data_IF_916098253237
#
_entry.id   IF_916098253237
#
_cell.length_a   1.000
_cell.length_b   1.000
_cell.length_c   1.000
_cell.angle_alpha   90.00
_cell.angle_beta   90.00
_cell.angle_gamma   90.00
#
_symmetry.space_group_name_H-M   'P 1'
#
loop_
_entity.id
_entity.type
_entity.pdbx_description
1 polymer ?
#
# COMPACT_ATOMS: atom_id res chain seq x y z
N UNK A 1 6.81 -28.93 -1.06
CA UNK A 1 7.72 -28.09 0.19
C UNK A 1 6.93 -26.85 -0.59
N UNK A 2 6.21 -26.22 0.24
CA UNK A 2 5.71 -24.81 -0.23
C UNK A 2 6.75 -23.90 0.45
N UNK A 3 6.85 -22.41 0.39
CA UNK A 3 7.44 -21.22 1.27
C UNK A 3 6.66 -19.97 0.45
N UNK A 4 6.44 -19.02 1.39
CA UNK A 4 6.54 -17.62 1.02
C UNK A 4 7.71 -17.06 0.25
N UNK A 5 7.50 -16.79 -0.53
CA UNK A 5 8.41 -16.43 -1.78
C UNK A 5 9.37 -15.20 -1.11
N UNK A 6 9.05 -14.38 -0.48
CA UNK A 6 9.70 -13.31 -0.21
C UNK A 6 10.31 -13.21 1.50
N UNK A 7 9.88 -14.11 1.85
CA UNK A 7 10.52 -14.45 3.49
C UNK A 7 12.18 -14.44 3.60
N UNK A 8 12.03 -13.58 4.74
CA UNK A 8 13.54 -13.09 4.67
C UNK A 8 14.78 -12.17 3.72
N UNK A 9 13.75 -11.94 2.80
CA UNK A 9 14.69 -11.09 2.04
C UNK A 9 15.04 -9.70 2.83
N UNK A 10 16.13 -9.42 2.62
CA UNK A 10 16.89 -8.24 3.28
C UNK A 10 16.48 -7.07 2.52
N UNK A 11 15.94 -5.84 2.91
CA UNK A 11 15.93 -4.93 2.08
C UNK A 11 16.21 -3.17 2.74
N UNK A 12 16.46 -2.64 2.58
CA UNK A 12 16.78 -0.92 2.90
C UNK A 12 15.75 -0.01 2.64
N UNK A 13 15.28 0.50 3.40
CA UNK A 13 14.31 1.62 3.18
C UNK A 13 14.55 2.27 3.93
N UNK A 14 14.47 4.23 3.42
CA UNK A 14 14.73 5.33 4.17
C UNK A 14 16.36 5.07 4.60
N UNK A 15 17.31 4.31 4.44
CA UNK A 15 18.95 3.98 5.34
C UNK A 15 18.44 3.20 6.39
N UNK A 16 17.49 2.69 6.62
CA UNK A 16 17.09 1.44 7.29
C UNK A 16 17.04 0.26 7.48
N UNK A 17 17.92 -0.83 7.48
CA UNK A 17 18.10 -2.31 7.16
C UNK A 17 16.46 -2.91 7.75
N UNK A 18 16.49 -3.97 6.92
CA UNK A 18 15.33 -4.58 7.67
C UNK A 18 14.81 -6.12 6.94
N UNK A 19 14.25 -6.66 7.01
CA UNK A 19 13.74 -7.96 6.57
C UNK A 19 12.65 -8.23 5.93
N UNK A 20 12.27 -9.06 5.51
CA UNK A 20 10.67 -9.22 5.04
C UNK A 20 10.17 -10.45 5.81
N UNK A 21 8.93 -10.62 6.24
CA UNK A 21 8.59 -11.28 7.65
C UNK A 21 7.11 -12.02 6.88
N UNK A 22 6.80 -11.83 6.36
CA UNK A 22 4.86 -11.61 5.79
C UNK A 22 5.19 -11.62 3.57
N UNK A 23 3.81 -12.22 3.13
CA UNK A 23 4.27 -11.30 1.57
C UNK A 23 4.27 -10.17 1.65
N UNK A 24 4.86 -9.94 0.81
CA UNK A 24 5.06 -9.01 0.15
C UNK A 24 5.29 -8.45 -1.31
N UNK A 25 4.49 -7.13 -1.69
CA UNK A 25 4.51 -6.57 -2.91
C UNK A 25 5.99 -5.47 -3.48
N UNK A 26 5.99 -4.03 -2.07
CA UNK A 26 7.16 -3.51 -2.20
C UNK A 26 8.39 -4.08 -2.39
N UNK A 27 8.50 -5.64 -1.71
CA UNK A 27 9.79 -6.28 -1.93
C UNK A 27 9.98 -7.31 -2.77
N UNK A 28 10.16 -7.91 -3.55
CA UNK A 28 10.24 -8.87 -4.83
C UNK A 28 11.00 -9.70 -4.28
N UNK A 29 10.28 -10.75 -4.08
CA UNK A 29 10.92 -12.45 -3.76
C UNK A 29 11.94 -12.98 -5.09
N UNK A 30 12.16 -14.23 -5.10
CA UNK A 30 12.44 -14.80 -3.81
C UNK A 30 13.39 -14.64 -2.39
N UNK A 31 13.21 -14.62 -1.33
CA UNK A 31 14.31 -14.45 -0.52
C UNK A 31 14.87 -15.95 0.03
N UNK A 32 16.25 -15.84 0.87
CA UNK A 32 17.28 -16.52 0.73
C UNK A 32 16.16 -17.76 1.72
N UNK A 33 15.57 -17.72 2.42
CA UNK A 33 14.72 -18.38 2.84
C UNK A 33 14.34 -19.98 1.95
N UNK A 34 12.88 -19.21 1.27
CA UNK A 34 12.77 -19.52 0.21
C UNK A 34 13.61 -20.80 -0.15
N UNK A 35 14.38 -19.66 -0.89
CA UNK A 35 15.25 -20.50 -1.84
C UNK A 35 16.08 -21.80 -1.44
N UNK A 36 16.68 -21.86 0.26
CA UNK A 36 17.02 -22.39 1.12
C UNK A 36 15.79 -23.86 0.91
N UNK A 37 14.64 -23.43 0.95
CA UNK A 37 13.43 -25.06 1.33
C UNK A 37 13.35 -25.63 -0.05
N UNK A 38 13.38 -24.69 -1.08
CA UNK A 38 13.10 -25.23 -2.42
C UNK A 38 14.46 -26.30 -2.82
N UNK A 39 15.36 -25.76 -2.46
CA UNK A 39 16.75 -26.22 -3.07
C UNK A 39 16.50 -28.06 -1.88
N UNK A 40 16.55 -27.95 -0.50
CA UNK A 40 16.55 -28.96 0.07
C UNK A 40 15.18 -29.65 -0.21
N UNK A 41 14.26 -29.29 -0.67
CA UNK A 41 13.18 -30.20 -1.10
C UNK A 41 13.16 -30.84 -2.64
N UNK A 42 14.39 -30.25 -3.65
CA UNK A 42 14.48 -31.00 -4.49
C UNK A 42 15.71 -31.76 -4.63
N UNK A 43 16.28 -31.81 -3.76
CA UNK A 43 17.26 -32.91 -2.89
C UNK A 43 16.63 -34.40 -2.47
N UNK A 44 15.52 -33.58 -1.76
CA UNK A 44 15.01 -34.74 -1.48
C UNK A 44 13.68 -35.39 -2.33
N UNK A 45 13.99 -34.98 -3.59
CA UNK A 45 12.90 -35.13 -4.61
C UNK A 45 11.57 -34.75 -4.88
N UNK A 46 11.08 -33.96 -4.00
CA UNK A 46 10.09 -33.27 -3.77
C UNK A 46 9.79 -32.30 -4.80
N UNK A 47 8.35 -32.09 -4.20
CA UNK A 47 7.85 -30.92 -5.50
C UNK A 47 7.95 -29.75 -4.59
N UNK A 48 8.05 -28.70 -5.28
CA UNK A 48 8.51 -26.73 -4.92
C UNK A 48 7.07 -26.11 -5.43
N UNK A 49 6.69 -25.16 -4.22
CA UNK A 49 5.22 -24.30 -4.76
C UNK A 49 6.33 -22.93 -3.84
N UNK A 50 5.66 -21.84 -4.65
CA UNK A 50 5.95 -20.64 -3.48
C UNK A 50 4.55 -20.44 -3.55
N UNK A 51 4.57 -19.69 -2.38
CA UNK A 51 3.00 -18.66 -2.10
C UNK A 51 3.28 -17.30 -2.12
N UNK A 52 2.42 -16.73 -2.56
CA UNK A 52 2.77 -14.80 -2.72
C UNK A 52 1.26 -14.40 -2.99
N UNK A 53 1.17 -12.84 -2.52
CA UNK A 53 -0.03 -12.54 -2.99
C UNK A 53 0.43 -11.17 -3.48
N UNK A 54 -0.43 -11.24 -4.84
CA UNK A 54 0.00 -10.65 -6.21
C UNK A 54 -1.19 -9.41 -6.21
N UNK A 55 -2.70 -9.61 -5.36
CA UNK A 55 -3.31 -9.04 -5.93
C UNK A 55 -3.43 -7.56 -4.72
N UNK A 56 -2.84 -8.03 -3.63
CA UNK A 56 -3.10 -6.90 -2.09
C UNK A 56 -2.34 -7.95 -1.07
N UNK A 57 -1.23 -7.17 -0.15
CA UNK A 57 -0.84 -7.56 0.92
C UNK A 57 -1.59 -6.58 2.42
N UNK A 58 -0.57 -6.72 3.23
CA UNK A 58 -1.04 -6.08 4.62
C UNK A 58 -0.21 -4.91 4.38
N UNK A 59 0.49 -4.84 3.21
CA UNK A 59 1.41 -3.53 2.69
C UNK A 59 -0.04 -2.44 2.21
N UNK A 60 -1.37 -2.97 1.88
CA UNK A 60 -2.59 -2.54 1.44
C UNK A 60 -3.07 -3.24 0.77
N UNK A 61 -4.39 -3.11 1.51
CA UNK A 61 -5.50 -4.18 1.12
C UNK A 61 -6.66 -3.00 1.31
N UNK A 62 -7.45 -2.17 1.57
CA UNK A 62 -8.29 -1.39 1.44
C UNK A 62 -8.93 -1.37 -0.11
N UNK A 63 -8.07 -1.83 -1.31
CA UNK A 63 -8.83 -1.87 -1.97
C UNK A 63 -8.60 -3.23 -3.08
N UNK A 64 -9.38 -3.54 -3.88
CA UNK A 64 -8.74 -4.89 -4.40
C UNK A 64 -8.06 -5.11 -4.92
N UNK A 65 -6.95 -4.61 -5.52
CA UNK A 65 -5.66 -4.70 -5.94
C UNK A 65 -5.08 -3.56 -6.50
N UNK A 66 -3.68 -3.70 -5.95
CA UNK A 66 -2.27 -2.72 -6.11
C UNK A 66 -2.05 -2.69 -7.61
N UNK A 67 -2.15 -1.30 -8.10
CA UNK A 67 -1.87 -1.27 -9.65
C UNK A 67 -0.06 -1.25 -9.69
N UNK A 68 0.42 -1.93 -9.19
CA UNK A 68 2.12 -1.91 -9.24
C UNK A 68 2.64 -3.35 -9.82
N UNK A 69 2.23 -3.35 -11.29
CA UNK A 69 2.17 -4.54 -12.40
C UNK A 69 3.92 -4.65 -12.69
N UNK A 70 4.67 -3.52 -12.56
CA UNK A 70 5.53 -3.77 -12.65
C UNK A 70 6.73 -4.65 -11.73
N UNK A 71 6.40 -4.09 -10.39
CA UNK A 71 6.82 -5.52 -9.26
C UNK A 71 6.32 -6.73 -9.25
N UNK A 72 4.68 -7.14 -9.57
CA UNK A 72 4.10 -8.53 -9.95
C UNK A 72 4.61 -8.86 -10.75
N UNK A 73 4.72 -8.84 -12.07
CA UNK A 73 5.96 -9.12 -13.00
C UNK A 73 7.17 -9.45 -12.46
N UNK A 74 8.09 -8.51 -12.03
CA UNK A 74 8.76 -8.79 -11.64
C UNK A 74 9.63 -10.54 -10.41
N UNK A 75 8.50 -10.17 -9.96
CA UNK A 75 8.29 -11.48 -9.16
C UNK A 75 7.83 -12.31 -10.14
N UNK A 76 7.04 -12.62 -10.92
CA UNK A 76 6.38 -13.49 -11.32
C UNK A 76 8.00 -13.93 -12.57
N UNK A 77 8.66 -13.31 -12.58
CA UNK A 77 9.64 -13.73 -13.72
C UNK A 77 10.92 -14.56 -12.78
N UNK A 78 11.28 -13.69 -11.59
CA UNK A 78 11.71 -14.13 -10.66
C UNK A 78 11.49 -15.75 -9.96
N UNK A 79 10.17 -16.06 -9.88
CA UNK A 79 9.49 -17.31 -9.44
C UNK A 79 9.97 -18.25 -10.70
N UNK A 80 9.24 -18.11 -12.13
CA UNK A 80 9.65 -18.79 -13.45
C UNK A 80 10.69 -18.94 -13.27
N UNK A 81 12.11 -18.33 -13.25
CA UNK A 81 13.70 -18.33 -13.25
C UNK A 81 13.76 -19.34 -11.94
N UNK A 82 13.52 -19.23 -10.44
CA UNK A 82 13.60 -19.96 -9.72
C UNK A 82 12.96 -21.93 -10.17
N UNK A 83 12.33 -21.92 -11.02
CA UNK A 83 12.28 -22.60 -11.53
C UNK A 83 11.33 -24.15 -10.20
N UNK A 84 9.83 -23.38 -9.63
CA UNK A 84 9.04 -23.67 -8.61
C UNK A 84 8.13 -24.42 -9.41
N UNK A 85 7.38 -25.77 -8.92
CA UNK A 85 6.37 -26.27 -9.59
C UNK A 85 5.27 -25.97 -9.45
N UNK A 86 4.90 -25.29 -8.70
CA UNK A 86 3.49 -24.47 -8.74
C UNK A 86 4.02 -23.27 -7.42
N UNK A 87 2.51 -22.72 -8.23
CA UNK A 87 2.23 -21.36 -7.24
C UNK A 87 1.14 -20.99 -6.18
N UNK A 88 1.19 -20.37 -5.05
CA UNK A 88 -0.36 -20.25 -4.31
C UNK A 88 -0.43 -18.68 -4.52
N UNK A 89 -1.24 -18.44 -5.55
CA UNK A 89 -1.52 -16.54 -5.70
C UNK A 89 -1.78 -15.58 -4.59
N UNK A 90 -2.87 -16.22 -3.37
CA UNK A 90 -3.53 -15.37 -3.03
C UNK A 90 -3.86 -16.57 -1.70
N UNK A 91 -4.15 -16.01 -0.54
CA UNK A 91 -4.98 -16.97 0.56
C UNK A 91 -6.59 -15.94 1.66
N UNK A 92 -5.75 -15.70 2.25
CA UNK A 92 -7.04 -14.81 2.98
C UNK A 92 -7.64 -13.47 2.81
N UNK A 93 -6.89 -12.60 2.11
CA UNK A 93 -6.63 -11.31 1.37
C UNK A 93 -6.19 -11.71 0.04
N UNK A 94 -6.61 -10.13 -0.85
CA UNK A 94 -5.91 -10.18 -2.31
C UNK A 94 -6.40 -11.18 -3.23
N UNK A 95 -8.24 -11.27 -3.32
CA UNK A 95 -8.38 -12.73 -3.97
C UNK A 95 -9.09 -11.91 -4.91
N UNK A 96 -9.08 -11.13 -5.19
CA UNK A 96 -10.08 -10.44 -6.20
C UNK A 96 -9.29 -10.48 -7.35
N UNK A 97 -10.10 -10.99 -8.87
CA UNK A 97 -10.08 -11.13 -10.28
C UNK A 97 -9.24 -9.74 -10.31
N UNK A 98 -7.88 -9.47 -11.13
CA UNK A 98 -7.47 -8.39 -11.14
C UNK A 98 -6.19 -8.19 -12.23
N UNK A 99 -5.93 -7.38 -12.65
CA UNK A 99 -4.41 -7.20 -13.81
C UNK A 99 -3.28 -8.15 -13.54
N UNK A 100 -3.40 -8.26 -12.41
CA UNK A 100 -2.03 -8.58 -11.34
C UNK A 100 -2.29 -10.49 -11.86
N UNK A 101 -3.26 -11.10 -11.68
CA UNK A 101 -3.29 -12.36 -11.39
C UNK A 101 -2.96 -12.80 -13.18
N UNK A 102 -3.31 -11.58 -14.45
CA UNK A 102 -3.34 -11.89 -15.71
C UNK A 102 -1.94 -12.05 -16.09
N UNK A 103 -0.89 -10.74 -15.62
CA UNK A 103 0.27 -10.45 -15.56
C UNK A 103 1.04 -11.75 -14.99
N UNK A 104 0.47 -12.87 -14.28
CA UNK A 104 1.57 -13.73 -13.13
C UNK A 104 1.16 -14.70 -14.06
N UNK A 105 -0.06 -15.22 -14.68
CA UNK A 105 -0.27 -16.42 -15.49
C UNK A 105 0.38 -16.06 -16.98
N UNK A 106 0.65 -14.92 -17.18
CA UNK A 106 1.30 -15.22 -18.55
C UNK A 106 3.02 -15.30 -18.66
N UNK A 107 3.33 -15.71 -17.20
CA UNK A 107 4.57 -15.98 -16.94
C UNK A 107 4.98 -17.82 -16.87
N UNK A 108 5.46 -18.64 -17.91
CA UNK A 108 6.05 -19.57 -17.06
C UNK A 108 7.28 -20.39 -16.92
N UNK A 109 7.26 -21.29 -17.29
CA UNK A 109 8.84 -21.62 -16.21
C UNK A 109 10.17 -21.06 -17.66
N UNK A 110 10.73 -20.89 -16.85
CA UNK A 110 11.79 -20.12 -17.67
C UNK A 110 11.66 -18.93 -18.65
N UNK A 111 10.28 -18.42 -18.45
CA UNK A 111 9.78 -16.94 -18.92
C UNK A 111 10.94 -16.03 -18.19
N UNK A 112 11.06 -14.83 -19.36
CA UNK A 112 12.45 -14.07 -18.60
C UNK A 112 11.82 -12.50 -19.40
N UNK A 113 10.69 -12.29 -20.38
CA UNK A 113 10.71 -11.07 -20.55
C UNK A 113 9.34 -10.72 -19.48
N UNK A 114 9.50 -9.56 -19.18
CA UNK A 114 8.36 -8.55 -18.63
C UNK A 114 7.92 -7.60 -19.12
N UNK A 115 8.58 -6.62 -20.16
CA UNK A 115 8.28 -6.00 -21.00
C UNK A 115 7.03 -6.40 -21.64
N UNK A 116 7.40 -7.23 -22.88
CA UNK A 116 6.17 -7.50 -23.78
C UNK A 116 5.08 -8.15 -22.94
N UNK A 117 5.51 -9.18 -22.20
CA UNK A 117 3.99 -9.69 -21.05
C UNK A 117 2.87 -8.12 -20.79
N UNK A 118 3.69 -7.25 -19.84
CA UNK A 118 3.08 -6.04 -19.91
C UNK A 118 2.21 -5.42 -21.04
N UNK A 119 2.79 -5.05 -21.85
CA UNK A 119 2.69 -4.40 -22.89
C UNK A 119 1.60 -5.14 -23.51
N UNK A 120 1.23 -6.24 -23.85
CA UNK A 120 -0.12 -7.13 -24.03
C UNK A 120 -1.19 -7.30 -23.61
N UNK A 121 -1.13 -7.01 -22.03
CA UNK A 121 -1.75 -6.81 -20.93
C UNK A 121 -2.43 -5.19 -20.90
N UNK A 122 -1.71 -4.72 -20.96
CA UNK A 122 -2.01 -3.11 -21.36
C UNK A 122 -2.70 -3.05 -22.74
N UNK A 123 -2.35 -3.36 -23.64
CA UNK A 123 -3.04 -3.24 -24.85
C UNK A 123 -4.88 -4.13 -24.90
N UNK A 124 -4.45 -5.23 -24.47
CA UNK A 124 -5.37 -6.07 -24.05
C UNK A 124 -6.81 -5.82 -23.28
N UNK A 125 -6.36 -5.12 -22.09
CA UNK A 125 -7.20 -4.12 -21.08
C UNK A 125 -7.59 -2.96 -21.98
N UNK A 126 -6.90 -2.18 -22.19
CA UNK A 126 -7.44 -0.88 -22.49
C UNK A 126 -7.14 0.03 -23.81
N UNK A 127 -6.30 -0.81 -24.95
CA UNK A 127 -6.49 -0.69 -26.43
C UNK A 127 -5.01 0.28 -26.31
N UNK A 128 -4.73 -0.76 -27.73
CA UNK A 128 -3.02 -0.43 -27.72
C UNK A 128 -2.52 1.61 -28.09
N UNK A 129 -3.66 2.14 -28.24
CA UNK A 129 -3.52 3.43 -27.96
C UNK A 129 -3.37 4.14 -26.99
N UNK A 130 -3.99 3.38 -25.73
CA UNK A 130 -3.73 3.50 -24.10
C UNK A 130 -2.24 3.06 -23.38
N UNK A 131 -1.88 2.06 -24.06
CA UNK A 131 -0.80 1.05 -23.26
C UNK A 131 0.04 1.48 -22.99
N UNK A 132 0.57 2.35 -23.85
CA UNK A 132 2.43 3.44 -23.61
C UNK A 132 2.04 4.08 -22.22
N UNK A 133 0.74 4.60 -21.81
CA UNK A 133 1.17 5.50 -21.34
C UNK A 133 0.15 5.00 -19.61
N UNK A 134 -0.18 3.41 -20.14
CA UNK A 134 -0.70 2.94 -18.71
C UNK A 134 0.10 2.19 -18.45
N UNK A 135 1.27 1.76 -19.05
CA UNK A 135 2.91 1.44 -18.53
C UNK A 135 3.19 2.28 -17.74
N UNK A 136 3.57 3.55 -18.44
CA UNK A 136 4.22 4.50 -17.64
C UNK A 136 3.61 4.95 -15.95
N UNK A 137 1.95 4.69 -16.12
CA UNK A 137 1.48 4.68 -14.88
C UNK A 137 1.74 3.12 -13.77
N UNK A 138 1.92 2.59 -14.57
CA UNK A 138 2.26 1.10 -13.84
C UNK A 138 3.44 1.29 -12.95
N UNK A 139 4.34 2.05 -13.75
CA UNK A 139 5.64 2.27 -13.58
C UNK A 139 5.66 3.06 -12.40
N UNK A 140 4.87 4.39 -12.28
CA UNK A 140 4.76 5.45 -11.28
C UNK A 140 4.64 4.87 -10.07
N UNK A 141 3.26 4.29 -9.99
CA UNK A 141 2.52 2.79 -8.96
C UNK A 141 4.29 2.20 -8.23
N UNK A 142 4.41 1.89 -9.12
CA UNK A 142 5.46 0.13 -8.57
C UNK A 142 6.75 0.76 -8.18
N UNK A 143 7.10 2.18 -8.39
CA UNK A 143 8.23 3.15 -8.11
C UNK A 143 7.78 3.38 -6.84
N UNK A 144 6.79 4.31 -6.81
CA UNK A 144 6.03 4.47 -5.11
C UNK A 144 6.08 3.50 -4.18
N UNK A 145 5.74 2.20 -4.59
CA UNK A 145 5.30 1.39 -3.95
C UNK A 145 6.40 0.69 -3.35
N UNK A 146 7.61 0.21 -4.17
CA UNK A 146 8.51 0.48 -3.80
C UNK A 146 9.37 0.77 -2.47
N UNK A 147 8.88 2.07 -2.22
CA UNK A 147 9.43 2.90 -1.18
C UNK A 147 8.79 2.29 0.41
N UNK A 148 7.88 1.90 -0.11
CA UNK A 148 6.85 1.23 1.62
C UNK A 148 7.71 1.47 2.65
N UNK A 149 7.69 1.51 3.68
CA UNK A 149 8.64 1.31 4.92
C UNK A 149 8.17 -0.39 5.29
N UNK A 150 8.35 -1.11 4.45
CA UNK A 150 8.07 -2.31 5.32
C UNK A 150 8.93 -2.96 6.75
N UNK A 151 8.10 -3.13 7.10
CA UNK A 151 8.39 -4.11 8.99
C UNK A 151 6.76 -5.25 9.30
N UNK A 152 7.34 -5.91 9.47
CA UNK A 152 5.76 -6.85 9.94
C UNK A 152 5.13 -6.02 11.04
N UNK A 153 6.05 -5.38 11.67
CA UNK A 153 5.42 -4.65 13.07
C UNK A 153 4.37 -3.38 12.19
N UNK A 154 4.67 -2.84 11.29
CA UNK A 154 4.39 -1.62 10.51
C UNK A 154 2.66 -2.15 9.07
N UNK A 155 3.19 -3.76 9.04
CA UNK A 155 2.15 -4.02 8.27
C UNK A 155 0.92 -4.40 8.94
N UNK A 156 1.64 -5.20 10.57
CA UNK A 156 -0.23 -5.50 11.29
C UNK A 156 -0.17 -3.95 11.91
N UNK A 157 0.36 -3.15 12.13
CA UNK A 157 -0.24 -1.81 13.30
C UNK A 157 -0.25 -0.62 12.67
N UNK A 158 0.37 -0.17 11.15
CA UNK A 158 -0.07 0.95 10.99
C UNK A 158 -1.39 0.93 10.26
N UNK A 159 -1.92 2.56 9.99
CA UNK A 159 -3.49 3.01 9.62
C UNK A 159 -3.40 2.65 8.32
N UNK A 160 -2.70 2.34 7.36
CA UNK A 160 -2.77 1.65 6.07
C UNK A 160 -4.41 1.28 5.57
N UNK A 161 -4.42 0.26 6.53
CA UNK A 161 -5.77 0.00 6.26
C UNK A 161 -6.94 1.28 6.85
N UNK A 162 -7.52 1.60 7.53
CA UNK A 162 -8.16 2.23 8.39
C UNK A 162 -7.95 3.62 7.03
N UNK A 163 -6.96 4.15 7.19
CA UNK A 163 -6.57 5.16 6.32
C UNK A 163 -7.06 6.51 7.27
N UNK A 164 -7.73 7.43 6.26
CA UNK A 164 -8.21 8.78 6.80
C UNK A 164 -9.49 8.40 8.19
N UNK A 165 -9.91 6.82 8.08
CA UNK A 165 -10.71 6.74 8.92
C UNK A 165 -10.32 6.63 10.45
N UNK A 166 -9.38 6.71 10.70
CA UNK A 166 -8.49 6.77 11.84
C UNK A 166 -8.59 7.67 12.85
N UNK A 167 -9.22 8.01 13.95
CA UNK A 167 -9.40 9.36 14.61
C UNK A 167 -8.33 9.92 15.06
N UNK A 168 -7.86 11.08 15.22
CA UNK A 168 -7.17 12.11 16.00
C UNK A 168 -7.74 12.40 17.43
N UNK A 169 -6.54 12.38 17.95
CA UNK A 169 -6.66 12.46 19.80
C UNK A 169 -5.62 13.86 19.67
N UNK A 170 -6.05 14.78 20.71
CA UNK A 170 -5.41 15.65 21.25
C UNK A 170 -4.67 15.17 22.38
N UNK A 171 -5.20 14.33 23.21
CA UNK A 171 -4.20 14.17 24.22
C UNK A 171 -3.91 11.99 24.04
N UNK A 172 -3.05 11.30 24.35
CA UNK A 172 -2.20 10.08 23.71
C UNK A 172 -4.01 9.09 24.65
N UNK A 173 -4.23 8.36 23.38
CA UNK A 173 -5.70 7.72 24.11
C UNK A 173 -4.97 6.57 24.77
N UNK A 174 -3.86 6.29 24.94
CA UNK A 174 -3.13 4.87 26.02
C UNK A 174 -3.20 3.33 25.19
N UNK A 175 -4.16 3.29 24.13
CA UNK A 175 -4.18 2.53 23.58
C UNK A 175 -3.19 1.60 22.55
N UNK A 176 -3.51 0.23 22.48
CA UNK A 176 -2.56 -0.21 21.42
C UNK A 176 -3.00 -0.79 20.17
N UNK A 177 -2.29 -0.20 19.21
CA UNK A 177 -2.60 -0.53 17.90
C UNK A 177 -2.79 -1.93 18.19
N UNK A 178 -3.85 -2.26 17.29
CA UNK A 178 -4.40 -4.08 16.93
C UNK A 178 -3.70 -4.87 15.74
N UNK A 179 -3.71 -6.15 15.65
CA UNK A 179 -3.30 -7.07 14.37
C UNK A 179 -4.35 -6.42 13.43
N UNK A 180 -4.20 -5.61 12.28
CA UNK A 180 -4.92 -5.61 10.67
C UNK A 180 -6.22 -4.41 11.09
N UNK A 181 -6.50 -4.09 12.20
CA UNK A 181 -7.52 -3.48 12.71
C UNK A 181 -7.80 -2.47 13.03
N UNK A 182 -7.15 -1.86 14.05
CA UNK A 182 -7.39 -0.45 14.61
C UNK A 182 -6.40 -0.30 15.07
N UNK A 183 -5.50 1.07 14.87
CA UNK A 183 -4.37 1.41 14.90
C UNK A 183 -4.15 2.46 15.93
N UNK A 184 -5.35 3.29 16.30
CA UNK A 184 -5.27 4.20 17.50
C UNK A 184 -4.91 5.43 17.32
N UNK A 185 -3.41 5.92 17.71
CA UNK A 185 -2.54 6.89 17.86
C UNK A 185 -1.50 6.15 18.66
N UNK A 186 -0.81 5.04 18.09
CA UNK A 186 0.02 4.49 18.58
C UNK A 186 1.45 4.52 17.62
N UNK A 187 1.79 5.38 17.22
CA UNK A 187 2.56 5.51 15.92
C UNK A 187 3.93 4.67 16.26
N UNK A 188 4.71 4.78 17.91
CA UNK A 188 5.69 3.82 17.83
C UNK A 188 5.60 2.34 17.62
N UNK A 189 4.44 1.78 17.33
CA UNK A 189 4.24 0.76 16.81
C UNK A 189 4.20 0.42 15.41
N UNK A 190 3.44 1.67 14.73
CA UNK A 190 3.06 1.77 13.29
C UNK A 190 4.88 2.11 12.43
N UNK A 191 5.40 2.73 13.22
CA UNK A 191 6.51 2.87 12.24
C UNK A 191 7.92 2.01 12.81
N UNK A 192 7.29 0.78 13.88
CA UNK A 192 8.28 -0.31 14.39
C UNK A 192 9.87 0.16 14.14
N UNK A 193 10.72 -0.53 13.71
CA UNK A 193 12.40 -0.28 13.32
C UNK A 193 12.47 1.35 12.55
N UNK A 194 11.89 1.72 11.99
CA UNK A 194 12.08 3.16 11.43
C UNK A 194 11.98 4.51 12.57
N UNK A 195 12.66 5.21 12.68
CA UNK A 195 12.36 6.83 13.06
C UNK A 195 11.35 7.44 12.32
N UNK A 196 10.35 8.04 13.24
CA UNK A 196 9.29 8.40 12.72
C UNK A 196 9.79 9.26 11.21
N UNK A 197 10.29 10.20 11.31
CA UNK A 197 10.61 11.09 10.23
C UNK A 197 11.30 10.10 8.78
N UNK A 198 11.75 9.35 8.91
CA UNK A 198 12.17 8.19 8.11
C UNK A 198 10.68 7.92 7.32
N UNK A 199 10.13 7.35 8.63
CA UNK A 199 8.85 6.44 8.15
C UNK A 199 7.52 7.36 7.61
N UNK A 200 7.54 8.51 8.03
CA UNK A 200 6.74 9.65 7.17
C UNK A 200 7.65 9.86 5.73
N UNK A 201 8.65 9.82 5.69
CA UNK A 201 9.27 10.38 4.33
C UNK A 201 8.97 9.30 3.68
N UNK A 202 9.09 8.10 3.98
CA UNK A 202 9.06 6.58 3.19
C UNK A 202 7.30 6.92 2.71
N UNK A 203 6.48 7.11 3.09
CA UNK A 203 5.38 6.72 3.47
C UNK A 203 4.83 8.12 1.93
N UNK A 204 5.44 9.41 2.65
CA UNK A 204 4.97 10.22 1.36
C UNK A 204 5.90 9.95 0.40
N UNK A 205 6.48 9.56 0.03
CA UNK A 205 7.12 8.60 -1.51
C UNK A 205 6.08 7.88 -2.14
N UNK A 206 5.59 6.85 -1.28
CA UNK A 206 4.50 6.02 -1.49
C UNK A 206 3.67 6.73 -2.42
N UNK A 207 3.08 7.76 -1.86
CA UNK A 207 2.13 8.58 -2.11
C UNK A 207 2.31 9.56 -3.27
N UNK A 208 3.35 9.96 -3.13
CA UNK A 208 3.73 10.84 -4.60
C UNK A 208 3.94 9.91 -5.59
N UNK A 209 4.16 8.59 -5.46
CA UNK A 209 4.16 7.56 -6.63
C UNK A 209 2.87 7.33 -7.68
N UNK A 210 2.29 6.87 -6.21
CA UNK A 210 0.59 7.05 -6.24
C UNK A 210 -0.43 8.43 -6.82
N UNK A 211 0.25 9.29 -7.10
CA UNK A 211 -0.44 10.87 -7.28
C UNK A 211 0.54 10.63 -8.40
N UNK A 212 1.57 10.62 -8.77
CA UNK A 212 1.83 10.23 -10.16
C UNK A 212 0.89 9.15 -10.91
N UNK A 213 0.97 8.59 -10.63
CA UNK A 213 0.47 7.30 -11.49
C UNK A 213 -1.01 7.76 -11.82
N UNK A 214 -1.89 8.39 -10.76
CA UNK A 214 -2.97 8.56 -10.99
C UNK A 214 -3.31 9.83 -11.79
N UNK A 215 -2.35 10.56 -12.24
CA UNK A 215 -2.56 11.80 -13.01
C UNK A 215 -1.96 11.85 -13.86
N UNK A 216 -1.26 10.25 -14.80
CA UNK A 216 -1.16 9.70 -15.83
C UNK A 216 -2.35 9.08 -16.10
N UNK A 217 -3.00 8.14 -15.01
CA UNK A 217 -3.90 7.59 -15.22
C UNK A 217 -5.30 8.35 -15.93
N UNK A 218 -5.39 9.48 -14.83
CA UNK A 218 -6.28 10.57 -15.60
C UNK A 218 -6.49 11.04 -17.21
N UNK A 219 -5.26 10.73 -17.74
CA UNK A 219 -5.02 11.94 -18.75
C UNK A 219 -5.03 10.19 -20.16
N UNK A 220 -5.00 9.08 -19.35
CA UNK A 220 -4.96 8.78 -20.59
C UNK A 220 -6.47 8.09 -20.78
N UNK A 221 -7.64 8.53 -19.94
CA UNK A 221 -9.23 7.97 -20.18
C UNK A 221 -9.29 8.16 -21.48
N UNK A 222 -9.23 9.32 -22.26
CA UNK A 222 -9.68 9.75 -23.84
C UNK A 222 -10.08 8.51 -24.96
N UNK A 223 -8.17 8.01 -24.35
CA UNK A 223 -7.04 7.42 -25.25
C UNK A 223 -7.95 5.78 -25.28
N UNK A 224 -8.50 5.49 -24.10
CA UNK A 224 -8.55 3.95 -24.03
C UNK A 224 -10.05 3.92 -24.67
N UNK A 225 -9.69 2.44 -25.41
CA UNK A 225 -10.79 1.62 -25.81
C UNK A 225 -12.25 1.99 -25.47
N UNK A 226 -13.69 2.36 -25.82
CA UNK A 226 -14.56 2.70 -25.56
C UNK A 226 -15.29 2.01 -24.21
N UNK A 227 -14.81 0.23 -24.85
CA UNK A 227 -15.48 -1.07 -23.71
C UNK A 227 -14.71 -1.06 -22.78
N UNK A 228 -13.78 0.05 -22.62
CA UNK A 228 -13.41 -0.36 -21.34
C UNK A 228 -12.92 1.09 -20.60
N UNK A 229 -13.28 2.54 -21.07
CA UNK A 229 -13.07 3.56 -20.77
C UNK A 229 -14.16 3.59 -19.42
N UNK A 230 -15.13 2.96 -18.99
CA UNK A 230 -15.71 3.11 -17.85
C UNK A 230 -15.40 2.08 -16.85
N UNK A 231 -14.45 0.74 -16.68
CA UNK A 231 -13.82 0.30 -15.98
C UNK A 231 -12.48 1.17 -15.06
N UNK A 232 -12.01 1.41 -16.63
CA UNK A 232 -10.34 2.22 -16.11
C UNK A 232 -10.55 3.54 -15.72
N UNK A 233 -12.20 4.36 -15.29
CA UNK A 233 -12.25 5.53 -14.85
C UNK A 233 -12.87 4.73 -13.34
N UNK A 234 -13.24 3.56 -12.73
CA UNK A 234 -13.74 3.02 -11.92
C UNK A 234 -12.35 2.78 -11.21
N UNK A 235 -11.15 2.36 -11.83
CA UNK A 235 -9.79 1.79 -10.92
C UNK A 235 -9.13 3.28 -10.65
N UNK A 236 -9.39 4.08 -11.69
CA UNK A 236 -9.15 5.87 -10.96
C UNK A 236 -9.35 5.79 -9.20
N UNK A 237 -10.25 5.86 -9.33
CA UNK A 237 -10.93 6.11 -7.99
C UNK A 237 -10.15 5.14 -7.25
N UNK A 238 -10.05 3.87 -7.46
CA UNK A 238 -9.53 3.42 -6.30
C UNK A 238 -8.24 3.69 -6.11
N UNK A 239 -7.04 3.78 -7.26
CA UNK A 239 -6.11 4.37 -6.97
C UNK A 239 -5.75 5.66 -6.27
N UNK A 240 -6.83 6.76 -6.37
CA UNK A 240 -6.73 7.53 -5.76
C UNK A 240 -7.32 7.30 -4.28
N UNK A 241 -7.60 6.30 -3.92
CA UNK A 241 -8.28 5.73 -2.85
C UNK A 241 -6.95 5.48 -1.41
N UNK A 242 -5.94 4.57 -2.84
CA UNK A 242 -4.70 4.02 -1.95
C UNK A 242 -3.62 5.26 -1.98
N UNK A 243 -3.56 5.98 -3.00
CA UNK A 243 -2.90 7.10 -2.20
C UNK A 243 -3.31 8.58 -1.39
N UNK A 244 -4.72 8.44 -1.19
CA UNK A 244 -5.22 9.30 0.00
C UNK A 244 -5.18 8.53 1.43
N UNK A 245 -5.00 7.15 1.56
CA UNK A 245 -4.56 6.00 2.45
C UNK A 245 -3.25 6.42 3.03
N UNK A 246 -2.09 6.74 1.78
CA UNK A 246 -1.03 6.89 2.11
C UNK A 246 -0.81 8.18 2.56
N UNK A 247 -1.35 9.67 1.93
CA UNK A 247 -1.59 10.86 2.70
C UNK A 247 -1.57 10.44 4.40
N UNK A 248 -2.84 10.04 4.46
CA UNK A 248 -3.27 9.81 5.50
C UNK A 248 -2.40 9.06 6.45
N UNK A 249 -1.91 8.51 6.30
CA UNK A 249 -1.05 7.45 6.93
C UNK A 249 0.57 8.58 7.36
N UNK A 250 0.98 9.38 6.74
CA UNK A 250 1.94 10.33 6.72
C UNK A 250 1.21 11.96 7.63
N UNK A 251 0.49 11.97 7.25
CA UNK A 251 -0.82 13.15 8.10
C UNK A 251 -0.54 12.85 9.37
N UNK A 252 -1.77 11.36 9.66
CA UNK A 252 -1.32 11.10 11.18
C UNK A 252 -0.17 10.80 11.76
N UNK A 253 0.74 10.31 11.40
CA UNK A 253 1.98 10.40 12.10
C UNK A 253 3.05 11.59 12.53
N UNK A 254 2.47 12.32 11.28
CA UNK A 254 3.26 14.22 11.90
C UNK A 254 2.25 14.59 13.11
N UNK A 255 0.40 14.15 12.55
CA UNK A 255 -0.14 14.83 14.03
C UNK A 255 0.24 14.60 15.47
N UNK A 256 0.36 12.75 15.68
CA UNK A 256 1.02 11.96 16.62
C UNK A 256 2.19 12.74 17.05
N UNK A 257 3.33 12.50 16.49
CA UNK A 257 4.58 13.29 16.42
C UNK A 257 4.75 14.53 17.05
N UNK A 258 3.96 15.37 16.28
CA UNK A 258 3.73 16.67 16.85
C UNK A 258 3.07 16.71 18.45
N UNK A 259 2.26 16.10 18.79
CA UNK A 259 1.58 15.82 19.65
C UNK A 259 2.74 15.57 21.16
N UNK A 260 3.28 14.78 20.92
CA UNK A 260 3.92 14.00 21.66
C UNK A 260 5.03 14.83 21.90
N UNK A 261 5.62 15.84 21.49
CA UNK A 261 6.77 17.09 20.97
C UNK A 261 5.88 17.83 21.82
N UNK A 262 4.71 18.33 21.76
CA UNK A 262 4.06 19.35 22.75
C UNK A 262 4.03 18.89 23.78
N UNK A 263 3.94 18.03 24.20
CA UNK A 263 3.56 17.69 25.95
C UNK A 263 4.77 17.34 26.58
N UNK A 264 6.05 17.03 25.58
CA UNK A 264 7.48 17.27 26.31
C UNK A 264 7.93 18.86 26.28
N UNK A 265 7.44 19.32 25.36
CA UNK A 265 7.88 20.95 25.30
C UNK A 265 8.18 21.72 26.66
N UNK A 266 9.48 22.18 26.69
CA UNK A 266 10.07 23.06 27.75
C UNK A 266 9.47 24.28 27.61
N UNK A 267 9.64 25.08 26.43
CA UNK A 267 9.27 26.13 26.39
C UNK A 267 8.70 26.95 25.69
N UNK A 268 7.75 27.91 25.64
CA UNK A 268 6.77 28.52 24.45
C UNK A 268 6.79 28.68 22.95
N UNK A 269 7.91 28.56 22.50
CA UNK A 269 8.40 29.13 21.14
C UNK A 269 8.71 27.58 20.93
N UNK A 270 9.11 26.46 21.91
CA UNK A 270 8.93 24.85 21.17
C UNK A 270 7.24 24.62 20.96
N UNK A 271 6.27 25.18 22.04
CA UNK A 271 5.19 24.51 22.37
C UNK A 271 4.45 25.38 21.07
N UNK A 272 4.32 26.81 20.31
CA UNK A 272 4.10 27.62 19.49
C UNK A 272 4.16 26.46 18.10
N UNK A 273 5.73 25.42 17.76
CA UNK A 273 6.32 25.54 16.45
C UNK A 273 5.06 23.93 16.59
N UNK A 274 5.04 23.39 17.50
CA UNK A 274 4.45 22.05 17.54
C UNK A 274 2.80 22.17 17.39
N UNK A 275 2.28 23.13 18.02
CA UNK A 275 1.08 23.52 17.67
C UNK A 275 0.93 23.92 16.33
N UNK A 276 1.80 24.85 15.58
CA UNK A 276 1.73 24.83 13.95
C UNK A 276 1.67 23.54 13.54
N UNK A 277 2.43 22.77 14.17
CA UNK A 277 2.64 21.49 12.80
C UNK A 277 1.36 20.58 13.38
N UNK A 278 0.43 20.43 14.17
CA UNK A 278 -0.52 19.51 14.66
C UNK A 278 -1.63 20.46 13.45
N UNK A 279 -1.84 21.99 13.63
CA UNK A 279 -2.79 22.25 13.03
C UNK A 279 -2.90 21.85 11.46
N UNK A 280 -1.32 22.22 11.32
CA UNK A 280 -1.23 21.52 9.46
C UNK A 280 -1.29 20.22 9.32
N UNK A 281 -1.08 19.64 10.27
CA UNK A 281 -1.43 17.81 10.16
C UNK A 281 -2.95 17.56 10.27
N UNK A 282 -3.67 18.13 11.34
CA UNK A 282 -5.15 18.20 11.02
C UNK A 282 -5.51 18.86 9.54
N UNK A 283 -5.25 20.21 9.47
CA UNK A 283 -6.05 20.27 8.36
C UNK A 283 -5.88 19.75 6.86
N UNK A 284 -4.63 19.22 6.71
CA UNK A 284 -4.14 18.08 5.87
C UNK A 284 -5.12 17.07 5.77
N UNK A 285 -5.14 16.59 6.58
CA UNK A 285 -6.10 14.89 6.93
C UNK A 285 -7.18 15.64 6.87
N UNK A 286 -8.36 16.40 7.39
CA UNK A 286 -9.08 16.96 6.79
C UNK A 286 -9.51 16.97 5.41
N UNK A 287 -9.00 17.88 4.61
CA UNK A 287 -8.76 17.32 3.45
C UNK A 287 -8.34 15.93 2.40
N UNK A 288 -7.53 15.31 3.20
CA UNK A 288 -7.71 13.38 2.95
C UNK A 288 -9.22 13.24 2.51
N UNK A 289 -9.41 13.09 3.77
CA UNK A 289 -11.20 12.82 4.26
C UNK A 289 -12.43 12.74 3.60
N UNK A 290 -12.50 14.45 3.09
CA UNK A 290 -13.19 14.90 2.25
C UNK A 290 -13.16 14.37 0.88
N UNK A 291 -11.53 13.92 0.51
CA UNK A 291 -11.08 14.05 -0.78
C UNK A 291 -11.62 12.55 -0.81
N UNK A 292 -11.36 11.93 -0.03
CA UNK A 292 -11.63 10.31 -0.18
C UNK A 292 -13.07 10.33 -0.01
N UNK A 293 -14.07 10.67 0.90
CA UNK A 293 -15.41 10.20 0.62
C UNK A 293 -15.93 10.36 -0.21
N UNK A 294 -16.46 10.83 -1.24
CA UNK A 294 -16.98 10.39 -2.69
C UNK A 294 -16.54 9.47 -3.39
N UNK A 295 -15.28 9.43 -3.47
CA UNK A 295 -14.49 7.49 -3.50
C UNK A 295 -15.90 6.93 -3.15
N UNK A 296 -15.60 6.91 -1.94
CA UNK A 296 -15.68 5.33 -0.74
C UNK A 296 -17.39 5.43 -0.91
N UNK A 297 -18.01 6.71 -1.18
CA UNK A 297 -19.41 6.10 -1.63
C UNK A 297 -19.68 5.92 -2.91
N UNK A 298 -19.08 5.96 -3.98
CA UNK A 298 -18.98 5.73 -5.18
C UNK A 298 -19.19 4.35 -5.90
N UNK A 299 -18.24 3.77 -4.80
CA UNK A 299 -17.04 2.46 -5.01
C UNK A 299 -17.18 1.40 -3.86
N UNK A 300 -17.92 0.31 -3.16
CA UNK A 300 -18.05 -0.12 -2.22
C UNK A 300 -17.02 -1.26 -2.07
N UNK A 301 -15.96 -1.52 -2.86
CA UNK A 301 -15.24 -2.22 -2.74
C UNK A 301 -13.84 -1.63 -2.11
N UNK A 302 -14.22 -0.10 -2.60
CA UNK A 302 -12.77 0.72 -0.79
C UNK A 302 -13.06 0.62 0.46
N UNK A 303 -12.26 0.18 0.85
CA UNK A 303 -12.21 0.07 3.04
C UNK A 303 -12.13 -1.87 2.83
N UNK A 304 -13.53 -2.59 1.82
CA UNK A 304 -13.58 -3.74 1.91
C UNK A 304 -12.24 -5.19 1.66
N UNK A 305 -12.00 -5.74 2.70
CA UNK A 305 -10.96 -6.76 2.47
C UNK A 305 -11.73 -8.14 2.77
N UNK A 306 -11.58 -8.98 2.28
CA UNK A 306 -12.43 -10.73 2.52
C UNK A 306 -12.26 -11.15 3.80
N UNK A 307 -10.96 -10.84 4.28
CA UNK A 307 -10.84 -11.39 5.75
C UNK A 307 -11.41 -10.50 7.10
N UNK A 308 -11.37 -9.15 7.01
CA UNK A 308 -11.56 -8.56 7.94
C UNK A 308 -13.18 -7.37 7.48
N UNK A 309 -13.54 -7.81 6.65
CA UNK A 309 -14.99 -7.14 5.86
C UNK A 309 -14.82 -5.60 5.60
N UNK A 310 -15.15 -4.29 6.42
CA UNK A 310 -14.71 -3.51 6.01
C UNK A 310 -14.00 -2.80 7.22
N UNK A 311 -12.96 -2.06 6.70
CA UNK A 311 -11.95 -1.77 7.90
C UNK A 311 -12.72 0.19 8.01
N UNK A 312 -13.45 0.05 7.35
CA UNK A 312 -14.41 1.13 7.57
C UNK A 312 -15.03 1.62 6.23
N UNK A 313 -16.38 2.55 6.54
CA UNK A 313 -17.63 2.86 5.56
C UNK A 313 -17.39 4.51 5.87
N UNK A 314 -18.66 4.99 4.68
CA UNK A 314 -18.27 6.09 4.18
C UNK A 314 -18.36 7.12 5.37
N UNK A 315 -19.44 6.32 6.65
CA UNK A 315 -20.25 7.14 7.53
C UNK A 315 -18.66 7.37 8.67
N UNK A 316 -18.02 6.93 8.72
CA UNK A 316 -16.70 6.57 8.91
C UNK A 316 -15.40 7.81 9.25
N UNK A 317 -15.58 8.18 7.41
CA UNK A 317 -14.94 9.48 6.79
C UNK A 317 -15.69 10.68 7.71
N UNK A 318 -17.08 10.55 7.50
CA UNK A 318 -18.13 12.27 7.76
C UNK A 318 -17.19 11.73 9.51
N UNK A 319 -17.32 11.01 10.15
CA UNK A 319 -17.24 11.30 11.23
C UNK A 319 -15.64 11.75 11.64
N UNK A 320 -14.49 11.47 10.91
CA UNK A 320 -12.99 11.84 10.46
C UNK A 320 -13.57 13.48 10.23
N UNK A 321 -14.11 13.92 9.32
CA UNK A 321 -14.20 15.08 9.15
C UNK A 321 -14.80 15.95 10.01
N UNK A 322 -15.47 15.32 10.98
CA UNK A 322 -15.94 16.36 12.38
C UNK A 322 -14.87 15.90 13.66
N UNK A 323 -14.38 14.97 13.32
CA UNK A 323 -13.15 14.97 14.47
C UNK A 323 -12.12 15.64 13.82
N UNK A 324 -11.82 16.01 12.89
CA UNK A 324 -10.55 16.90 12.54
C UNK A 324 -11.08 18.62 12.32
N UNK A 325 -12.25 19.04 12.29
CA UNK A 325 -12.89 20.14 12.92
C UNK A 325 -12.85 20.52 14.26
N UNK A 326 -13.65 19.38 15.08
CA UNK A 326 -13.11 19.55 16.54
C UNK A 326 -11.88 20.18 16.97
N UNK A 327 -11.06 19.03 16.26
CA UNK A 327 -9.34 18.89 16.99
C UNK A 327 -8.86 20.52 16.18
N UNK A 328 -9.05 20.78 15.51
CA UNK A 328 -8.29 22.21 14.93
C UNK A 328 -9.54 23.18 15.98
N UNK A 329 -10.35 23.52 16.26
CA UNK A 329 -11.07 24.27 17.02
C UNK A 329 -10.62 24.17 18.59
N UNK A 330 -10.20 23.45 19.05
CA UNK A 330 -9.71 22.76 20.35
C UNK A 330 -8.36 23.23 20.47
N UNK A 331 -7.36 23.33 19.56
CA UNK A 331 -6.22 23.84 19.23
C UNK A 331 -5.83 25.28 19.43
N UNK A 332 -7.20 26.07 19.75
CA UNK A 332 -6.56 27.47 19.70
C UNK A 332 -5.40 27.49 20.56
#
# INVERSE_FOLDING_TARGET
MQSVSEWSLPITRGGVASAVGEYSISAVGPGPRAAKHWSLARAAGLKTSAKVQVGATWEFCAIPYLPTLDLVAEHARNLASAGVDGVMLSWSLGCSPSPNLEVFQAFTKGANETGPVLDRVAARRYGAAAAPRVREAWTAFSDGFREYPYHIGTLYNGPQHMGPANPLYLHPTGYRATMVGIPYDDLARWRSVYPAEVWITQMEKVRAGFARGCGLWGSLLPAVQESARAEAGRELGLFRAAELHFAACANQARFVAARDRLQAAATDPERALCRSELRAAARAELATAKQLLPFAKADSRIGYESSNHYFYIPQDLLEKVLCCRQVLRDLK
#
